data_IF_293609422068
#
_entry.id   IF_293609422068
#
_cell.length_a   1.000
_cell.length_b   1.000
_cell.length_c   1.000
_cell.angle_alpha   90.00
_cell.angle_beta   90.00
_cell.angle_gamma   90.00
#
_symmetry.space_group_name_H-M   'P 1'
#
loop_
_entity.id
_entity.type
_entity.pdbx_description
1 polymer ?
#
# COMPACT_ATOMS: atom_id res chain seq x y z
N UNK A 1 5.07 17.23 -11.33
CA UNK A 1 4.88 16.10 -10.72
C UNK A 1 4.73 15.93 -9.56
N UNK A 2 3.53 16.36 -8.84
CA UNK A 2 3.64 16.88 -7.81
C UNK A 2 3.32 15.45 -6.61
N UNK A 3 4.37 15.02 -5.55
CA UNK A 3 4.21 13.42 -5.07
C UNK A 3 2.89 13.93 -4.28
N UNK A 4 1.94 12.57 -4.29
CA UNK A 4 0.80 12.46 -3.62
C UNK A 4 1.61 12.20 -2.04
N UNK A 5 1.45 12.78 -1.09
CA UNK A 5 2.38 13.43 0.29
C UNK A 5 2.02 12.14 1.29
N UNK A 6 2.26 10.94 1.04
CA UNK A 6 2.21 9.80 1.70
C UNK A 6 2.51 10.62 3.18
N UNK A 7 2.08 9.80 4.32
CA UNK A 7 2.18 10.39 5.61
C UNK A 7 3.50 9.50 5.84
N UNK A 8 4.36 10.06 6.58
CA UNK A 8 5.58 10.06 7.10
C UNK A 8 5.90 8.62 7.47
N UNK A 9 7.47 7.83 7.12
CA UNK A 9 7.27 6.55 7.82
C UNK A 9 6.22 5.53 7.00
N UNK A 10 5.73 5.46 6.34
CA UNK A 10 4.74 4.64 5.51
C UNK A 10 5.40 5.09 3.91
N UNK A 11 5.52 3.30 3.24
CA UNK A 11 5.86 3.23 1.78
C UNK A 11 5.21 2.23 1.41
N UNK A 12 4.39 2.48 0.36
CA UNK A 12 3.74 1.61 -0.68
C UNK A 12 4.56 0.92 -1.81
N UNK A 13 3.74 -0.58 -1.87
CA UNK A 13 4.21 -1.18 -3.42
C UNK A 13 3.29 -0.98 -4.42
N UNK A 14 2.94 -1.05 -5.42
CA UNK A 14 2.12 -1.57 -6.25
C UNK A 14 2.70 -2.60 -7.48
N UNK A 15 1.48 -3.78 -7.82
CA UNK A 15 2.92 -4.05 -8.55
C UNK A 15 1.71 -5.54 -9.09
N UNK A 16 1.32 -5.79 -10.65
CA UNK A 16 1.31 -6.85 -11.21
C UNK A 16 2.02 -7.77 -11.00
N UNK A 17 1.10 -9.21 -10.47
CA UNK A 17 1.58 -10.42 -10.04
C UNK A 17 1.04 -11.30 -10.71
N UNK A 18 0.20 -11.44 -11.77
CA UNK A 18 -0.26 -12.09 -12.22
C UNK A 18 -2.09 -12.48 -12.16
N UNK A 19 -2.41 -12.18 -11.14
CA UNK A 19 -3.86 -12.17 -10.14
C UNK A 19 -4.44 -11.61 -11.55
N UNK A 20 -4.60 -10.37 -12.18
CA UNK A 20 -4.90 -9.90 -13.05
C UNK A 20 -3.53 -10.11 -14.91
N UNK A 21 -4.61 -9.37 -15.77
CA UNK A 21 -3.99 -9.67 -16.97
C UNK A 21 -2.40 -8.58 -17.18
N UNK A 22 -3.10 -7.62 -16.92
CA UNK A 22 -2.28 -6.58 -17.65
C UNK A 22 -1.98 -5.13 -16.63
N UNK A 23 -3.33 -4.96 -15.65
CA UNK A 23 -3.13 -3.75 -14.46
C UNK A 23 -2.73 -4.42 -13.02
N UNK A 24 -2.29 -4.04 -12.25
CA UNK A 24 -1.66 -3.64 -10.80
C UNK A 24 -2.71 -4.22 -10.02
N UNK A 25 -2.64 -5.32 -9.15
CA UNK A 25 -2.76 -6.41 -8.49
C UNK A 25 -2.96 -6.75 -7.59
N UNK A 26 -1.45 -6.84 -6.64
CA UNK A 26 -0.97 -6.58 -5.72
C UNK A 26 -0.17 -5.16 -4.70
N UNK A 27 -0.81 -4.95 -3.80
CA UNK A 27 -0.57 -4.17 -2.87
C UNK A 27 -0.19 -4.10 -1.28
N UNK A 28 1.27 -3.52 -0.87
CA UNK A 28 2.00 -3.39 0.32
C UNK A 28 1.54 -2.22 0.94
N UNK A 29 0.74 -2.04 1.79
CA UNK A 29 1.53 -0.71 3.00
C UNK A 29 2.14 -1.01 4.06
N UNK A 30 3.41 -0.32 4.08
CA UNK A 30 4.67 -1.01 5.12
C UNK A 30 4.41 0.17 6.12
N UNK A 31 4.38 0.11 7.02
CA UNK A 31 4.81 1.24 8.23
C UNK A 31 6.02 0.95 8.84
N UNK A 32 7.54 1.98 8.50
CA UNK A 32 8.89 1.86 8.78
C UNK A 32 9.34 1.63 10.40
N UNK A 33 8.02 1.68 11.01
CA UNK A 33 8.12 2.07 13.04
C UNK A 33 6.73 1.00 13.11
N UNK A 34 6.14 0.55 14.67
CA UNK A 34 5.26 0.10 14.85
C UNK A 34 4.31 0.81 15.14
N UNK A 35 3.08 0.10 14.18
CA UNK A 35 2.09 1.48 14.18
C UNK A 35 0.80 0.92 15.08
N UNK A 36 0.02 1.47 15.50
CA UNK A 36 -1.40 1.11 16.10
C UNK A 36 -2.67 0.79 14.72
N UNK A 37 -3.09 -0.16 14.93
CA UNK A 37 -4.08 -0.93 13.76
C UNK A 37 -4.71 -1.16 14.76
N UNK A 38 -6.71 -1.13 13.31
CA UNK A 38 -7.42 -1.27 14.03
C UNK A 38 -8.40 -1.62 12.94
N UNK A 39 -9.38 -2.70 13.28
CA UNK A 39 -9.94 -3.00 11.86
C UNK A 39 -11.73 -3.56 12.07
N UNK A 40 -12.62 -3.39 11.18
CA UNK A 40 -14.03 -3.84 10.78
C UNK A 40 -14.48 -4.24 9.76
N UNK A 41 -15.22 -5.28 10.02
CA UNK A 41 -15.30 -6.06 9.00
C UNK A 41 -17.07 -6.12 8.91
N UNK A 42 -17.14 -6.44 7.04
CA UNK A 42 -18.56 -6.24 7.03
C UNK A 42 -19.01 -7.96 7.18
#
# INVERSE_FOLDING_TARGET
>A
MSSLRTPQGFKTLTANLGIKDDTPDFSVVYSEVPASAAGVYT
#
